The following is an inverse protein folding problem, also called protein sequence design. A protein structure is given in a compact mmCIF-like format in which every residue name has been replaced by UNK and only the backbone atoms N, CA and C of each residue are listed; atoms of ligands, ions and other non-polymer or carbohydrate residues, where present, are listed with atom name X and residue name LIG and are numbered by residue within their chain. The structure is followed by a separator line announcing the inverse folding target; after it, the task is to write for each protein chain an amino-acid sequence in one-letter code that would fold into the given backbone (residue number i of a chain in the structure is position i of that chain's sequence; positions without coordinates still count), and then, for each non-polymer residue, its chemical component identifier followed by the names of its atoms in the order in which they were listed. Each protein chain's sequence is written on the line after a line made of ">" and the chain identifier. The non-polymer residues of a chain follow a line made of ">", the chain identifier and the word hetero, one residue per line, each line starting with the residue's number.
data_IF_880683257329
#
_entry.id   IF_880683257329
#
_cell.length_a   1.000
_cell.length_b   1.000
_cell.length_c   1.000
_cell.angle_alpha   90.00
_cell.angle_beta   90.00
_cell.angle_gamma   90.00
#
_symmetry.space_group_name_H-M   'P 1'
#
loop_
_entity.id
_entity.type
_entity.pdbx_description
1 polymer ?
#
# COMPACT_ATOMS: atom_id res chain seq x y z
N UNK A 1 10.83 -15.91 11.62
CA UNK A 1 10.70 -14.87 12.49
C UNK A 1 12.90 -14.23 12.88
N UNK A 2 13.29 -15.11 13.44
CA UNK A 2 14.54 -14.58 13.70
C UNK A 2 15.60 -14.28 12.04
N UNK A 3 15.02 -15.01 11.17
CA UNK A 3 15.55 -14.61 9.68
C UNK A 3 14.94 -13.32 9.10
N UNK A 4 13.93 -12.83 9.57
CA UNK A 4 13.36 -11.70 9.09
C UNK A 4 13.69 -10.38 10.12
N UNK A 5 14.43 -11.14 11.15
CA UNK A 5 14.41 -9.64 12.24
C UNK A 5 16.29 -9.47 11.99
N UNK A 6 16.98 -10.35 11.07
CA UNK A 6 18.31 -9.80 10.28
C UNK A 6 18.27 -9.57 9.28
N UNK A 7 17.67 -9.75 8.61
CA UNK A 7 17.29 -9.04 7.10
C UNK A 7 16.57 -7.78 7.34
N UNK A 8 15.55 -7.65 8.49
CA UNK A 8 14.99 -5.99 9.24
C UNK A 8 16.55 -5.35 9.29
N UNK A 9 17.62 -5.65 9.62
CA UNK A 9 18.87 -5.15 10.36
C UNK A 9 19.68 -4.82 9.16
N UNK A 10 19.55 -5.88 8.32
CA UNK A 10 20.47 -5.90 7.05
C UNK A 10 20.12 -4.53 6.47
N UNK A 11 18.71 -4.22 5.85
CA UNK A 11 18.04 -3.62 5.51
C UNK A 11 18.24 -1.88 6.34
N UNK A 12 17.93 -1.91 7.31
CA UNK A 12 18.33 -0.81 8.33
C UNK A 12 19.75 -0.30 7.88
N UNK A 13 21.28 -1.30 7.80
CA UNK A 13 22.31 -0.94 7.70
C UNK A 13 23.15 -0.17 6.07
N UNK A 14 21.77 -1.14 5.43
CA UNK A 14 22.19 -0.50 3.76
C UNK A 14 20.90 0.83 3.52
N UNK A 15 19.98 1.41 4.77
CA UNK A 15 18.96 2.46 4.44
C UNK A 15 18.35 2.20 3.97
N UNK A 16 17.66 0.86 3.18
CA UNK A 16 16.88 0.42 2.35
C UNK A 16 15.62 -0.16 2.94
N UNK A 17 13.90 0.17 2.47
CA UNK A 17 12.79 -0.76 2.88
C UNK A 17 13.44 -2.39 3.31
N UNK A 18 12.81 -2.43 4.24
CA UNK A 18 12.81 -4.00 4.72
C UNK A 18 12.21 -5.04 3.77
N UNK A 19 11.08 -4.31 2.77
CA UNK A 19 9.88 -4.73 1.84
C UNK A 19 10.80 -5.95 0.94
N UNK A 20 11.26 -4.92 0.40
CA UNK A 20 12.10 -6.37 -0.84
C UNK A 20 12.59 -7.28 -0.15
N UNK A 21 13.15 -7.32 0.72
CA UNK A 21 14.02 -8.47 1.15
C UNK A 21 12.79 -9.80 2.21
N UNK A 22 12.38 -9.19 2.50
CA UNK A 22 11.72 -9.98 3.22
C UNK A 22 10.83 -10.90 1.47
N UNK A 23 10.38 -10.27 0.62
CA UNK A 23 9.50 -10.41 -0.21
C UNK A 23 10.89 -11.52 -0.72
N UNK A 24 11.76 -10.96 -1.26
CA UNK A 24 12.82 -12.14 -1.67
C UNK A 24 13.07 -13.37 -0.64
N UNK A 25 13.24 -13.12 0.48
CA UNK A 25 13.56 -14.47 1.43
C UNK A 25 12.15 -15.68 0.95
N UNK A 26 11.01 -15.01 0.71
CA UNK A 26 9.42 -15.49 0.61
C UNK A 26 9.62 -16.80 -0.77
N UNK A 27 10.63 -15.46 -1.65
CA UNK A 27 10.54 -15.75 -3.17
C UNK A 27 11.52 -17.25 -2.86
N UNK A 28 12.71 -17.37 -2.29
CA UNK A 28 13.85 -18.38 -1.80
C UNK A 28 13.39 -19.33 -1.05
N UNK A 29 12.55 -19.32 -0.53
CA UNK A 29 11.72 -20.44 0.49
C UNK A 29 10.73 -21.02 -0.03
N UNK A 30 10.05 -20.38 -0.97
CA UNK A 30 8.48 -20.70 -1.50
C UNK A 30 8.72 -21.94 -2.38
N UNK A 31 7.31 -22.22 -2.85
CA UNK A 31 6.93 -22.87 -4.16
C UNK A 31 8.28 -23.03 -5.04
N UNK A 32 8.75 -23.83 -5.70
CA UNK A 32 9.41 -22.97 -6.28
C UNK A 32 11.09 -22.82 -6.37
N UNK A 33 11.14 -21.80 -4.52
CA UNK A 33 12.42 -21.14 -4.35
C UNK A 33 13.67 -22.39 -4.05
N UNK A 34 14.99 -21.12 -3.82
CA UNK A 34 16.10 -22.40 -3.56
C UNK A 34 16.29 -23.24 -2.21
N UNK A 35 15.15 -23.20 -1.61
CA UNK A 35 15.08 -24.19 -0.35
C UNK A 35 14.07 -24.13 0.10
N UNK A 36 12.89 -24.87 -0.71
CA UNK A 36 11.63 -24.90 -0.59
C UNK A 36 11.41 -25.48 0.93
N UNK A 37 10.48 -24.60 1.67
CA UNK A 37 9.73 -24.88 3.25
C UNK A 37 8.66 -25.59 2.94
N UNK A 38 8.09 -26.25 3.81
CA UNK A 38 6.99 -27.27 3.57
C UNK A 38 6.30 -26.70 4.98
N UNK A 39 5.39 -25.85 4.53
CA UNK A 39 3.95 -24.82 5.66
C UNK A 39 3.25 -25.51 4.46
N UNK A 40 1.98 -24.70 5.64
CA UNK A 40 0.75 -25.58 5.51
C UNK A 40 0.17 -24.01 4.30
N UNK A 41 -0.21 -24.42 2.70
CA UNK A 41 -1.45 -22.92 2.65
C UNK A 41 -1.92 -22.25 3.57
N UNK A 42 -2.70 -22.92 4.36
CA UNK A 42 -3.47 -22.14 5.37
C UNK A 42 -3.10 -21.32 6.18
N UNK A 43 -1.72 -22.13 6.69
CA UNK A 43 -1.04 -21.28 7.78
C UNK A 43 -0.73 -20.03 6.79
N UNK A 44 -0.23 -19.90 6.17
CA UNK A 44 0.41 -19.17 4.78
C UNK A 44 -0.69 -17.54 4.89
N UNK A 45 -2.06 -17.98 3.98
CA UNK A 45 -3.31 -17.51 4.14
C UNK A 45 -3.78 -16.70 5.26
N UNK A 46 -3.84 -16.95 6.51
CA UNK A 46 -4.24 -16.76 7.56
C UNK A 46 -3.25 -15.54 7.98
N UNK A 47 -2.07 -15.53 7.79
CA UNK A 47 -0.44 -15.12 8.72
C UNK A 47 -0.85 -13.84 7.78
N UNK A 48 -1.18 -14.14 5.90
CA UNK A 48 -1.21 -12.97 5.07
C UNK A 48 -2.22 -11.66 5.55
N UNK A 49 -3.50 -12.67 5.88
CA UNK A 49 -4.57 -11.81 6.09
C UNK A 49 -4.82 -10.86 7.62
N UNK A 50 -3.84 -11.53 8.68
CA UNK A 50 -3.89 -10.52 10.01
C UNK A 50 -2.84 -9.37 9.48
N UNK A 51 -1.88 -9.60 8.32
CA UNK A 51 -0.63 -9.06 8.34
C UNK A 51 -1.40 -8.12 7.77
N UNK A 52 -2.44 -8.01 6.58
CA UNK A 52 -3.36 -7.13 5.67
C UNK A 52 -4.32 -6.35 6.58
N UNK A 53 -4.91 -6.51 7.55
CA UNK A 53 -5.53 -6.39 8.62
C UNK A 53 -4.74 -5.12 9.47
N UNK A 54 -3.62 -5.50 9.58
CA UNK A 54 -3.07 -4.69 10.72
C UNK A 54 -2.59 -3.39 10.09
N UNK A 55 -1.83 -3.99 8.63
CA UNK A 55 -1.30 -2.60 7.10
C UNK A 55 -2.67 -1.71 7.18
N UNK A 56 -3.88 -2.56 7.13
CA UNK A 56 -4.97 -1.73 6.69
C UNK A 56 -5.22 -0.88 8.14
N UNK A 57 -5.80 -1.62 9.05
CA UNK A 57 -5.97 -0.57 10.09
C UNK A 57 -4.79 0.83 10.53
N UNK A 58 -3.63 0.34 10.77
CA UNK A 58 -2.64 1.49 10.93
C UNK A 58 -2.76 2.88 9.44
N UNK A 59 -3.06 1.97 8.51
CA UNK A 59 -3.26 3.26 7.48
C UNK A 59 -4.53 4.16 8.41
N UNK A 60 -5.70 3.54 8.01
CA UNK A 60 -6.80 4.51 8.50
C UNK A 60 -6.32 5.27 10.13
N UNK A 61 -5.72 5.37 11.33
CA UNK A 61 -4.99 5.68 12.18
C UNK A 61 -4.07 6.80 11.42
N UNK A 62 -3.59 7.47 10.13
CA UNK A 62 -2.29 8.15 9.91
C UNK A 62 -3.36 8.98 9.66
N UNK A 63 -4.43 8.73 9.36
CA UNK A 63 -5.32 10.09 8.88
C UNK A 63 -6.78 10.25 9.82
N UNK A 64 -6.88 11.71 10.02
CA UNK A 64 -8.09 11.80 10.60
C UNK A 64 -9.28 11.97 9.71
N UNK A 65 -10.52 11.71 10.01
CA UNK A 65 -11.74 12.32 9.12
C UNK A 65 -11.60 13.66 8.71
N UNK A 66 -11.35 14.59 9.80
CA UNK A 66 -11.13 15.77 9.47
C UNK A 66 -10.21 16.38 8.54
N UNK A 67 -9.18 15.80 8.34
CA UNK A 67 -8.36 16.66 7.69
C UNK A 67 -8.14 15.51 6.40
N UNK A 68 -9.22 14.46 6.32
CA UNK A 68 -9.37 13.61 4.77
C UNK A 68 -10.15 14.66 4.21
N UNK A 69 -11.02 15.00 4.94
CA UNK A 69 -12.21 15.74 3.95
C UNK A 69 -11.86 17.63 3.82
N UNK A 70 -11.15 18.53 4.62
CA UNK A 70 -10.76 19.15 4.45
C UNK A 70 -9.50 19.29 3.86
N UNK A 71 -8.71 18.39 3.44
CA UNK A 71 -7.49 18.57 2.13
C UNK A 71 -8.17 17.76 0.57
N UNK A 72 -9.47 17.07 0.63
CA UNK A 72 -9.55 16.65 -0.62
C UNK A 72 -9.23 17.77 -1.38
N UNK A 73 -10.71 18.31 -1.46
CA UNK A 73 -10.42 19.93 -2.66
C UNK A 73 -9.13 20.96 -2.97
N UNK A 74 -7.75 20.34 -2.18
CA UNK A 74 -6.48 20.72 -2.49
C UNK A 74 -5.91 20.18 -3.29
N UNK A 75 -5.98 19.02 -3.08
CA UNK A 75 -5.16 17.71 -3.34
C UNK A 75 -6.01 16.84 -4.98
N UNK A 76 -7.39 17.15 -4.65
CA UNK A 76 -7.69 16.39 -5.92
C UNK A 76 -7.44 16.47 -7.82
N UNK A 77 -7.27 17.77 -8.08
CA UNK A 77 -6.31 18.10 -9.03
C UNK A 77 -5.25 16.76 -9.00
N UNK A 78 -3.92 16.97 -8.14
CA UNK A 78 -3.00 16.74 -8.30
C UNK A 78 -2.90 14.46 -8.43
N UNK A 79 -4.27 14.32 -7.77
CA UNK A 79 -4.59 12.75 -7.29
C UNK A 79 -5.39 12.33 -8.21
N UNK A 80 -5.77 13.04 -9.42
CA UNK A 80 -6.64 12.63 -10.57
C UNK A 80 -5.94 12.61 -11.79
N UNK A 81 -4.83 13.66 -11.56
CA UNK A 81 -3.74 13.76 -12.95
C UNK A 81 -2.88 12.09 -12.55
N UNK A 82 -2.13 11.94 -11.20
CA UNK A 82 -1.82 10.79 -10.58
C UNK A 82 -2.51 9.38 -11.11
N UNK A 83 -4.12 9.33 -10.35
CA UNK A 83 -4.43 8.21 -10.84
C UNK A 83 -4.64 8.22 -12.51
N UNK A 84 -5.11 8.66 -13.14
CA UNK A 84 -4.94 8.82 -14.61
C UNK A 84 -3.90 8.12 -15.21
N UNK A 85 -2.68 8.46 -14.89
CA UNK A 85 -1.03 8.70 -15.36
C UNK A 85 -0.48 7.55 -15.03
N UNK A 86 -1.04 6.75 -13.69
CA UNK A 86 -0.79 5.76 -12.97
C UNK A 86 -1.60 4.57 -12.93
N UNK A 87 -2.86 4.88 -13.71
CA UNK A 87 -3.50 3.61 -13.41
C UNK A 87 -3.78 3.15 -15.01
N UNK A 88 -3.85 3.98 -16.08
CA UNK A 88 -4.25 3.58 -17.40
C UNK A 88 -2.95 2.84 -17.87
N UNK A 89 -1.47 3.06 -17.72
CA UNK A 89 -0.69 2.32 -18.34
C UNK A 89 -0.40 0.64 -17.57
N UNK A 90 -1.21 0.65 -16.68
CA UNK A 90 -1.41 -0.97 -16.18
C UNK A 90 -2.90 -1.50 -16.61
N UNK A 91 -3.65 -0.74 -17.14
CA UNK A 91 -4.84 -1.04 -17.30
C UNK A 91 -4.63 -1.64 -18.85
N UNK A 92 -3.90 -0.50 -19.96
CA UNK A 92 -3.31 -1.24 -21.07
C UNK A 92 -2.82 -2.23 -21.25
N UNK A 93 -1.47 -2.26 -20.05
CA UNK A 93 -1.18 -3.44 -20.33
C UNK A 93 -1.72 -4.97 -19.98
N UNK A 94 -2.59 -4.84 -19.50
CA UNK A 94 -3.87 -6.11 -19.19
C UNK A 94 -4.12 -6.53 -20.05
N UNK A 95 -4.57 -5.56 -20.79
CA UNK A 95 -5.32 -5.68 -22.56
C UNK A 95 -4.72 -6.18 -23.35
N UNK A 96 -3.12 -5.88 -23.45
CA UNK A 96 -2.23 -6.26 -24.46
C UNK A 96 -1.70 -7.42 -24.04
N UNK A 97 -1.95 -7.58 -22.83
CA UNK A 97 -1.05 -9.62 -22.42
C UNK A 97 -2.83 -10.27 -22.71
N UNK A 98 -3.56 -9.66 -23.03
CA UNK A 98 -4.69 -10.62 -23.31
C UNK A 98 -5.69 -11.22 -21.70
N UNK A 99 -5.72 -10.43 -20.86
CA UNK A 99 -6.05 -11.03 -19.89
C UNK A 99 -7.15 -10.79 -19.36
N UNK A 100 -7.97 -9.82 -20.54
CA UNK A 100 -9.25 -9.20 -20.06
C UNK A 100 -9.56 -8.55 -19.69
N UNK A 101 -10.63 -8.12 -19.26
CA UNK A 101 -10.48 -6.23 -18.45
C UNK A 101 -10.75 -6.57 -16.75
N UNK A 102 -11.36 -7.21 -16.12
CA UNK A 102 -11.08 -7.71 -15.17
C UNK A 102 -9.59 -7.31 -14.62
N UNK A 103 -8.56 -8.37 -15.31
CA UNK A 103 -7.49 -8.69 -14.54
C UNK A 103 -6.63 -7.16 -15.29
N UNK A 104 -7.04 -6.10 -16.26
CA UNK A 104 -6.33 -5.32 -16.80
C UNK A 104 -7.12 -4.01 -15.52
N UNK A 105 -7.78 -4.20 -15.22
CA UNK A 105 -8.50 -3.31 -13.97
C UNK A 105 -7.99 -3.46 -12.64
N UNK A 106 -7.12 -4.92 -12.12
CA UNK A 106 -6.22 -5.32 -11.21
C UNK A 106 -4.92 -4.75 -11.56
N UNK A 107 -4.16 -4.99 -12.81
CA UNK A 107 -3.35 -4.14 -13.13
C UNK A 107 -3.06 -2.77 -13.13
N UNK A 108 -3.74 -2.19 -13.19
CA UNK A 108 -4.42 -0.67 -13.53
C UNK A 108 -4.23 -0.21 -11.93
N UNK A 109 -4.61 -1.01 -11.04
CA UNK A 109 -4.45 -0.68 -10.10
C UNK A 109 -3.26 -1.51 -8.99
N UNK A 110 -2.65 -2.25 -9.40
CA UNK A 110 -1.24 -2.31 -9.23
C UNK A 110 -0.24 -1.32 -9.44
N UNK A 111 -0.24 -0.73 -10.71
CA UNK A 111 0.58 0.53 -11.32
C UNK A 111 0.16 1.92 -10.73
N UNK A 112 -1.00 1.93 -10.40
CA UNK A 112 -1.55 2.62 -9.58
C UNK A 112 -0.89 3.73 -8.37
N UNK A 113 -1.14 2.91 -7.35
CA UNK A 113 -0.93 2.79 -5.77
C UNK A 113 1.31 2.99 -5.99
N UNK A 114 1.49 4.11 -4.66
CA UNK A 114 2.98 4.60 -4.51
C UNK A 114 2.82 3.57 -3.24
N UNK A 115 3.85 3.41 -2.22
CA UNK A 115 4.48 3.10 -1.28
C UNK A 115 4.60 3.92 -0.22
N UNK A 116 3.77 4.31 0.47
CA UNK A 116 3.64 5.32 1.65
C UNK A 116 4.74 5.11 2.78
N UNK A 117 5.14 3.59 3.03
CA UNK A 117 6.25 3.71 3.82
C UNK A 117 7.18 3.40 3.78
N UNK A 118 7.53 3.30 2.25
CA UNK A 118 9.41 3.14 1.68
C UNK A 118 9.07 4.90 1.19
N UNK A 119 8.27 5.20 1.28
CA UNK A 119 8.13 6.79 0.65
C UNK A 119 8.36 7.63 1.89
N UNK A 120 7.75 7.51 2.95
CA UNK A 120 8.25 8.01 4.02
C UNK A 120 9.41 7.96 4.87
N UNK A 121 10.10 6.10 4.82
CA UNK A 121 11.08 6.31 5.23
C UNK A 121 12.63 7.13 4.09
N UNK A 122 11.93 6.96 2.52
CA UNK A 122 12.60 7.38 1.82
C UNK A 122 12.95 9.13 2.38
N UNK A 123 11.54 10.00 2.37
CA UNK A 123 11.93 11.28 2.84
C UNK A 123 12.87 11.38 4.07
N UNK A 124 12.88 10.51 4.97
CA UNK A 124 13.58 10.51 6.35
C UNK A 124 14.98 10.25 6.67
N UNK A 125 15.34 9.34 5.64
CA UNK A 125 16.89 9.21 5.56
C UNK A 125 17.58 9.88 4.44
N UNK A 126 16.57 11.04 3.31
CA UNK A 126 17.42 11.72 2.77
C UNK A 126 17.31 13.12 3.68
N UNK A 127 16.39 13.43 4.53
CA UNK A 127 16.68 14.64 5.18
C UNK A 127 15.67 15.40 4.29
N UNK A 128 14.76 14.82 4.07
CA UNK A 128 13.73 15.78 2.74
C UNK A 128 12.39 15.88 3.66
N UNK A 129 12.14 15.51 4.78
CA UNK A 129 10.98 15.86 5.49
C UNK A 129 10.50 17.09 5.80
N UNK A 130 11.39 18.05 6.38
CA UNK A 130 11.46 19.42 6.35
C UNK A 130 11.26 20.69 5.00
N UNK A 131 11.27 19.51 3.74
CA UNK A 131 11.29 20.30 2.50
C UNK A 131 9.94 21.07 1.58
N UNK A 132 9.87 22.37 1.27
CA UNK A 132 8.91 22.37 0.85
C UNK A 132 7.88 21.42 -0.37
N UNK A 133 8.62 20.66 -1.14
CA UNK A 133 7.98 19.58 -1.93
C UNK A 133 7.56 18.52 -0.86
N UNK A 134 7.49 17.92 0.07
CA UNK A 134 7.37 17.01 0.60
C UNK A 134 5.65 17.22 1.19
N UNK A 135 5.40 17.94 1.36
CA UNK A 135 3.70 18.04 1.74
C UNK A 135 2.89 17.86 0.30
N UNK A 136 3.62 18.09 -1.04
CA UNK A 136 3.19 18.11 -2.42
C UNK A 136 3.36 16.02 -2.61
N UNK A 137 4.13 15.69 -1.71
CA UNK A 137 4.65 14.18 -2.39
C UNK A 137 3.23 13.76 -1.20
N UNK A 138 3.09 14.14 0.30
CA UNK A 138 2.47 13.19 1.37
C UNK A 138 1.08 13.47 0.44
N UNK A 139 0.27 14.68 0.36
CA UNK A 139 -0.89 15.05 -0.50
C UNK A 139 -1.38 14.02 -1.29
N UNK A 140 -0.51 13.57 -2.38
CA UNK A 140 -0.48 12.74 -3.16
C UNK A 140 -0.96 11.32 -3.01
N UNK A 141 -0.14 10.80 -1.59
CA UNK A 141 -0.07 9.63 -0.96
C UNK A 141 -1.30 9.44 -0.71
N UNK A 142 -1.58 10.62 0.60
CA UNK A 142 -3.32 10.59 0.81
C UNK A 142 -4.29 10.28 0.36
N UNK A 143 -4.55 11.21 -1.22
CA UNK A 143 -5.17 10.62 -2.67
C UNK A 143 -5.27 9.43 -2.75
N UNK A 144 -4.60 9.18 -3.06
CA UNK A 144 -3.87 7.31 -3.55
C UNK A 144 -4.77 6.69 -2.45
N UNK A 145 -4.31 6.81 -1.02
CA UNK A 145 -4.86 6.01 0.33
C UNK A 145 -6.41 6.15 -0.12
N UNK A 146 -7.03 7.10 -0.30
CA UNK A 146 -8.32 7.32 -0.15
C UNK A 146 -8.89 6.95 -1.41
N UNK A 147 -8.58 6.33 -2.54
CA UNK A 147 -8.43 5.68 -4.21
C UNK A 147 -8.74 4.39 -3.41
N UNK A 148 -7.97 4.14 -2.60
CA UNK A 148 -7.46 2.74 -2.18
C UNK A 148 -8.60 2.00 -1.68
N UNK A 149 -9.29 2.86 -0.69
CA UNK A 149 -10.34 2.51 -0.14
C UNK A 149 -11.44 2.02 -0.84
N UNK A 150 -11.55 3.03 -1.82
CA UNK A 150 -12.61 2.46 -2.42
C UNK A 150 -12.11 1.18 -3.51
N UNK A 151 -11.07 1.43 -4.22
CA UNK A 151 -10.86 0.90 -5.24
C UNK A 151 -10.76 -0.92 -4.74
N UNK A 152 -10.08 -1.19 -3.62
CA UNK A 152 -9.99 -2.52 -2.92
C UNK A 152 -11.05 -3.12 -2.68
N UNK A 153 -12.22 -2.31 -2.19
CA UNK A 153 -13.38 -3.18 -2.22
C UNK A 153 -13.91 -3.64 -3.22
N UNK A 154 -14.07 -3.02 -4.11
CA UNK A 154 -14.45 -2.59 -5.61
C UNK A 154 -13.99 -4.20 -6.42
N UNK A 155 -12.67 -3.86 -6.40
CA UNK A 155 -11.81 -5.47 -6.91
C UNK A 155 -12.08 -6.64 -6.50
N UNK A 156 -11.87 -6.54 -5.10
CA UNK A 156 -11.86 -7.41 -4.25
C UNK A 156 -13.46 -8.57 -5.12
N UNK A 157 -14.87 -7.32 -4.89
CA UNK A 157 -16.17 -7.96 -5.24
C UNK A 157 -15.98 -8.56 -7.12
N UNK A 158 -15.33 -7.62 -7.55
CA UNK A 158 -15.53 -8.19 -8.95
C UNK A 158 -15.00 -9.43 -9.36
N UNK A 159 -13.44 -9.61 -8.11
CA UNK A 159 -12.90 -10.75 -8.32
C UNK A 159 -13.79 -11.77 -8.09
N UNK A 160 -14.71 -11.87 -7.23
CA UNK A 160 -15.47 -12.78 -6.93
C UNK A 160 -16.90 -13.54 -7.60
N UNK A 161 -16.64 -12.83 -8.93
CA UNK A 161 -17.16 -13.09 -10.01
C UNK A 161 -18.78 -12.57 -10.07
N UNK A 162 -18.98 -11.61 -9.35
CA UNK A 162 -20.62 -11.06 -9.12
C UNK A 162 -21.38 -10.29 -10.49
N UNK A 163 -22.28 -10.34 -10.82
CA UNK A 163 -23.05 -10.05 -11.92
C UNK A 163 -22.59 -8.22 -11.72
N UNK A 164 -22.55 -7.84 -12.97
CA UNK A 164 -22.38 -6.20 -13.12
C UNK A 164 -23.73 -5.36 -12.38
N UNK A 165 -24.78 -5.98 -11.93
CA UNK A 165 -25.35 -5.49 -10.91
C UNK A 165 -25.61 -5.65 -9.83
N UNK A 166 -24.92 -6.99 -9.10
CA UNK A 166 -24.32 -6.65 -8.00
C UNK A 166 -23.00 -6.48 -7.48
N UNK A 167 -22.15 -6.16 -8.50
CA UNK A 167 -21.02 -5.49 -8.27
C UNK A 167 -21.50 -4.00 -8.33
N UNK A 168 -22.33 -3.07 -8.52
CA UNK A 168 -23.00 -2.05 -8.88
C UNK A 168 -23.70 -1.57 -7.49
N UNK A 169 -24.33 -2.88 -6.92
CA UNK A 169 -25.26 -2.94 -5.53
C UNK A 169 -23.83 -2.93 -4.64
N UNK A 170 -22.95 -3.26 -5.09
CA UNK A 170 -21.81 -3.49 -3.37
C UNK A 170 -21.15 -2.57 -3.44
N UNK A 171 -20.92 -2.11 -4.90
CA UNK A 171 -19.95 -0.48 -4.38
C UNK A 171 -20.66 0.72 -4.56
N UNK A 172 -21.95 0.30 -4.23
CA UNK A 172 -22.88 1.48 -3.81
C UNK A 172 -22.82 1.19 -2.39
N UNK A 173 -22.80 0.11 -1.79
CA UNK A 173 -22.69 -0.62 -0.21
C UNK A 173 -21.79 -0.23 0.49
N UNK A 174 -20.51 -0.43 -0.32
CA UNK A 174 -19.23 0.04 0.11
C UNK A 174 -18.93 1.23 0.03
N UNK A 175 -19.44 2.28 -0.69
CA UNK A 175 -19.26 3.98 -1.05
C UNK A 175 -20.11 4.31 0.40
N UNK A 176 -21.52 4.11 0.94
CA UNK A 176 -22.26 4.03 1.86
C UNK A 176 -22.05 4.08 2.75
N UNK A 177 -21.02 2.49 3.65
CA UNK A 177 -20.43 2.20 3.93
C UNK A 177 -19.31 3.12 4.83
N UNK A 178 -18.44 3.40 3.70
CA UNK A 178 -17.61 4.16 3.84
C UNK A 178 -17.42 5.93 4.29
N UNK A 179 -18.50 5.67 3.44
CA UNK A 179 -19.27 7.64 3.72
C UNK A 179 -20.04 7.43 5.21
N UNK A 180 -20.74 6.90 5.61
CA UNK A 180 -21.04 6.78 7.05
C UNK A 180 -19.84 6.40 8.17
N UNK A 181 -19.06 5.90 7.87
CA UNK A 181 -18.14 5.37 8.85
C UNK A 181 -17.34 6.85 8.96
N UNK A 182 -16.87 7.48 7.60
CA UNK A 182 -16.43 8.45 7.66
C UNK A 182 -17.60 9.84 8.35
N UNK A 183 -18.48 9.82 7.88
CA UNK A 183 -19.33 10.75 8.91
C UNK A 183 -18.99 10.86 9.95
N UNK A 184 -19.40 9.31 10.57
CA UNK A 184 -19.54 8.91 11.95
C UNK A 184 -17.98 8.77 12.87
N UNK A 185 -17.05 8.91 12.42
CA UNK A 185 -15.40 9.20 12.42
C UNK A 185 -15.37 10.96 12.92
N UNK A 186 -15.86 11.83 11.55
CA UNK A 186 -15.91 13.07 11.66
C UNK A 186 -16.88 13.69 12.94
N UNK A 187 -18.03 13.38 13.70
CA UNK A 187 -18.62 13.98 14.29
C UNK A 187 -18.65 13.17 15.70
N UNK A 188 -17.95 11.66 15.81
CA UNK A 188 -17.82 11.26 16.87
C UNK A 188 -16.58 10.73 17.49
N UNK A 189 -15.54 10.50 16.20
CA UNK A 189 -13.90 9.98 16.44
C UNK A 189 -13.27 10.44 18.13
N UNK A 190 -13.44 11.50 18.47
CA UNK A 190 -12.75 11.83 19.55
C UNK A 190 -13.48 10.78 20.82
N UNK A 191 -14.96 10.65 21.11
CA UNK A 191 -16.14 9.83 21.62
C UNK A 191 -14.98 8.29 21.23
N UNK A 192 -15.40 7.68 20.48
CA UNK A 192 -14.97 5.94 20.15
C UNK A 192 -13.68 6.59 20.75
N UNK A 193 -12.85 7.01 20.72
CA UNK A 193 -11.56 7.08 21.48
C UNK A 193 -11.42 6.89 22.55
N UNK A 194 -12.45 7.55 23.11
CA UNK A 194 -12.90 7.26 24.96
C UNK A 194 -12.68 6.21 25.33
N UNK A 195 -13.71 5.20 24.32
CA UNK A 195 -14.48 4.37 24.87
C UNK A 195 -13.05 3.25 24.39
N UNK A 196 -12.19 3.07 23.64
CA UNK A 196 -11.10 2.30 23.29
C UNK A 196 -10.01 2.65 23.87
N UNK A 197 -9.71 3.55 24.76
CA UNK A 197 -8.17 4.00 24.76
C UNK A 197 -8.64 4.15 26.61
N UNK A 198 -8.06 3.05 27.53
CA UNK A 198 -8.54 3.30 29.15
C UNK A 198 -6.77 3.47 29.49
N UNK A 199 -6.63 3.48 30.92
CA UNK A 199 -5.66 3.63 31.32
C UNK A 199 -4.23 2.64 31.36
N UNK A 200 -4.84 1.39 30.97
CA UNK A 200 -3.98 0.43 30.71
C UNK A 200 -4.11 0.30 29.37
N UNK A 201 -2.71 0.16 29.32
CA UNK A 201 -1.88 0.18 27.91
C UNK A 201 -2.31 -1.28 26.69
N UNK A 202 -2.18 -2.57 28.23
CA UNK A 202 -2.92 -3.67 27.67
C UNK A 202 -4.45 -3.43 27.19
N UNK A 203 -5.65 -3.30 28.15
CA UNK A 203 -6.88 -3.43 28.11
C UNK A 203 -7.05 -2.24 26.70
N UNK A 204 -6.29 -1.33 25.88
CA UNK A 204 -6.54 0.03 24.94
C UNK A 204 -6.19 -1.15 23.88
N UNK A 205 -4.50 -1.82 24.14
CA UNK A 205 -4.45 -2.26 22.76
C UNK A 205 -5.70 -4.16 22.61
N UNK A 206 -6.12 -4.80 23.34
CA UNK A 206 -6.97 -5.97 23.14
C UNK A 206 -8.07 -5.38 22.45
N UNK A 207 -8.61 -3.95 23.38
CA UNK A 207 -9.73 -3.45 22.61
C UNK A 207 -9.95 -2.92 21.60
N UNK A 208 -8.73 -1.86 20.62
CA UNK A 208 -8.71 -1.79 19.45
C UNK A 208 -8.86 -2.62 18.90
N UNK A 209 -7.82 -3.59 19.27
CA UNK A 209 -7.35 -4.86 18.35
C UNK A 209 -9.12 -5.82 18.22
N UNK A 210 -9.16 -6.15 19.25
CA UNK A 210 -10.71 -7.25 19.48
C UNK A 210 -11.67 -6.17 18.50
N UNK A 211 -11.43 -4.93 18.62
CA UNK A 211 -12.70 -3.90 17.81
C UNK A 211 -12.76 -4.36 16.49
N UNK A 212 -11.22 -4.06 15.93
CA UNK A 212 -10.85 -4.04 14.51
C UNK A 212 -11.36 -5.40 14.02
N UNK A 213 -10.82 -6.70 14.36
CA UNK A 213 -11.41 -8.04 14.42
C UNK A 213 -12.84 -8.43 14.30
N UNK A 214 -13.74 -7.72 14.83
CA UNK A 214 -15.11 -7.57 15.26
C UNK A 214 -15.47 -6.92 13.63
N UNK A 215 -15.02 -5.65 13.57
CA UNK A 215 -15.36 -4.52 12.21
C UNK A 215 -15.16 -5.26 10.81
N UNK A 216 -13.89 -6.52 10.68
CA UNK A 216 -13.40 -6.56 10.18
C UNK A 216 -14.33 -7.93 9.31
N UNK A 217 -14.73 -9.06 10.49
CA UNK A 217 -15.71 -10.15 10.14
C UNK A 217 -17.21 -9.65 10.40
N UNK A 218 -17.36 -8.31 10.53
CA UNK A 218 -18.96 -7.77 10.27
C UNK A 218 -18.79 -7.58 8.73
N UNK A 219 -17.28 -6.81 7.89
CA UNK A 219 -17.62 -6.47 7.02
C UNK A 219 -17.56 -7.67 5.86
N UNK A 220 -16.73 -8.66 6.15
CA UNK A 220 -16.31 -9.80 5.48
C UNK A 220 -18.42 -10.56 5.45
N UNK A 221 -18.88 -10.61 6.79
CA UNK A 221 -20.60 -11.10 6.89
C UNK A 221 -21.64 -10.19 5.57
N UNK A 222 -20.89 -9.17 4.89
CA UNK A 222 -21.65 -8.33 4.05
C UNK A 222 -21.26 -8.31 2.55
N UNK A 223 -19.80 -9.16 2.72
CA UNK A 223 -18.83 -9.11 1.55
C UNK A 223 -17.96 -7.87 1.52
N UNK A 224 -17.59 -7.25 2.11
CA UNK A 224 -16.44 -6.49 2.10
C UNK A 224 -15.42 -7.02 2.78
N UNK A 225 -14.41 -6.78 2.22
CA UNK A 225 -13.16 -7.09 2.41
C UNK A 225 -12.70 -6.88 4.26
N UNK A 226 -12.17 -7.80 5.19
CA UNK A 226 -11.33 -7.43 6.67
C UNK A 226 -10.93 -6.18 6.43
N UNK A 227 -9.78 -6.15 5.67
CA UNK A 227 -8.92 -4.81 5.67
C UNK A 227 -9.93 -3.75 5.24
N UNK A 228 -10.38 -3.56 4.47
CA UNK A 228 -11.23 -2.16 4.60
C UNK A 228 -12.34 -1.95 5.60
N UNK A 229 -12.72 -3.15 6.43
CA UNK A 229 -13.32 -2.79 8.26
C UNK A 229 -12.25 -2.14 9.01
N UNK A 230 -10.35 -2.92 8.95
CA UNK A 230 -9.76 -2.54 9.48
C UNK A 230 -9.77 -1.02 9.19
N UNK A 231 -9.32 -0.80 8.39
CA UNK A 231 -9.14 0.76 7.82
C UNK A 231 -10.14 1.77 7.86
N UNK A 232 -11.46 1.57 8.56
CA UNK A 232 -12.58 1.94 9.09
C UNK A 232 -12.26 2.10 10.30
N UNK A 233 -12.33 1.39 11.02
CA UNK A 233 -11.65 1.36 12.60
C UNK A 233 -10.22 2.76 12.61
N UNK A 234 -9.54 2.34 11.97
CA UNK A 234 -8.23 2.98 12.34
C UNK A 234 -8.83 4.78 11.96
N UNK A 235 -9.80 4.77 11.09
CA UNK A 235 -10.28 6.10 10.30
C UNK A 235 -10.93 6.37 11.44
N UNK A 236 -11.96 5.94 12.12
CA UNK A 236 -12.48 6.28 13.56
C UNK A 236 -11.93 6.84 14.50
N UNK A 237 -10.85 6.74 14.79
CA UNK A 237 -10.11 6.97 15.79
C UNK A 237 -9.49 8.20 15.51
N UNK A 238 -9.12 9.11 16.11
CA UNK A 238 -9.04 10.41 16.21
C UNK A 238 -8.05 10.85 16.97
N UNK A 239 -7.05 12.39 17.05
CA UNK A 239 -6.86 12.87 18.04
C UNK A 239 -5.62 12.11 18.60
N UNK A 240 -5.65 12.78 20.39
CA UNK A 240 -4.73 11.60 21.11
C UNK A 240 -5.11 9.83 21.13
N UNK A 241 -6.34 9.85 21.08
CA UNK A 241 -6.63 8.11 20.49
C UNK A 241 -5.75 7.50 19.32
N UNK A 242 -5.72 8.15 18.34
CA UNK A 242 -5.09 7.92 17.39
C UNK A 242 -3.78 7.69 17.10
N UNK A 243 -2.97 8.76 18.06
CA UNK A 243 -1.49 8.99 18.07
C UNK A 243 -1.46 7.76 19.06
N UNK A 244 -2.21 7.17 20.26
CA UNK A 244 -1.59 6.32 21.26
C UNK A 244 -1.99 4.79 20.66
N UNK A 245 -3.03 4.55 20.04
CA UNK A 245 -3.24 3.74 18.99
C UNK A 245 -1.93 3.45 17.84
N UNK A 246 -1.34 4.16 17.52
CA UNK A 246 -0.33 4.14 16.82
C UNK A 246 0.86 3.54 17.47
N UNK A 247 1.23 3.84 18.66
CA UNK A 247 2.41 4.16 19.55
C UNK A 247 1.99 2.76 19.58
N UNK A 248 1.09 1.69 20.47
CA UNK A 248 1.11 0.37 20.96
C UNK A 248 0.52 -0.49 19.84
N UNK A 249 0.27 0.23 18.53
CA UNK A 249 -0.07 -0.84 17.51
C UNK A 249 1.25 -1.34 16.53
N UNK A 250 2.01 0.29 16.54
CA UNK A 250 3.43 0.05 15.34
C UNK A 250 4.15 -1.31 15.33
N UNK A 251 4.73 -1.60 16.36
CA UNK A 251 5.08 -2.62 16.30
C UNK A 251 4.84 -4.29 15.95
N UNK A 252 3.37 -4.78 15.99
CA UNK A 252 2.03 -5.34 15.69
C UNK A 252 2.41 -5.14 14.62
N UNK A 253 2.08 -3.96 13.85
CA UNK A 253 2.18 -4.02 12.01
C UNK A 253 3.37 -4.34 11.63
N UNK A 254 4.52 -3.85 12.34
CA UNK A 254 5.54 -3.94 11.64
C UNK A 254 6.34 -5.67 11.56
N UNK A 255 5.74 -6.15 12.83
CA UNK A 255 5.96 -7.76 12.62
C UNK A 255 4.65 -8.61 11.56
N UNK A 256 3.61 -7.94 11.30
CA UNK A 256 2.63 -8.86 10.48
C UNK A 256 3.11 -8.17 9.10
N UNK A 257 3.36 -7.11 9.22
CA UNK A 257 3.61 -6.79 8.19
C UNK A 257 4.82 -7.52 7.24
N UNK A 258 5.93 -7.98 7.77
CA UNK A 258 6.89 -8.66 7.23
C UNK A 258 6.37 -9.81 7.46
N UNK A 259 5.52 -10.63 8.00
CA UNK A 259 4.99 -11.92 8.26
C UNK A 259 4.13 -11.91 6.37
N UNK A 260 3.55 -10.92 6.15
CA UNK A 260 2.48 -10.84 4.99
C UNK A 260 3.70 -10.81 3.92
N UNK A 261 4.41 -9.90 3.49
CA UNK A 261 5.46 -9.63 2.76
C UNK A 261 6.11 -11.20 2.20
N UNK A 262 6.95 -11.85 3.37
CA UNK A 262 7.24 -13.31 3.51
C UNK A 262 6.21 -14.43 2.64
N UNK A 263 5.12 -14.20 3.36
CA UNK A 263 4.03 -15.10 2.58
C UNK A 263 3.57 -14.67 1.94
N UNK A 264 3.37 -13.52 0.84
CA UNK A 264 3.13 -13.49 -0.31
C UNK A 264 4.20 -13.93 -1.29
N UNK A 265 5.61 -13.64 -0.87
CA UNK A 265 6.78 -14.01 -1.41
C UNK A 265 6.46 -15.85 -1.64
N UNK A 266 6.31 -16.76 -0.24
CA UNK A 266 5.99 -17.92 -0.54
C UNK A 266 5.11 -18.42 -1.39
N UNK A 267 4.05 -18.05 -1.50
CA UNK A 267 3.07 -17.89 -2.58
C UNK A 267 3.37 -18.06 -3.85
N UNK A 268 4.10 -17.21 -4.04
CA UNK A 268 4.70 -16.40 -5.62
C UNK A 268 5.76 -17.33 -6.15
N UNK A 269 5.47 -18.45 -6.92
CA UNK A 269 6.59 -18.95 -8.04
C UNK A 269 7.66 -18.12 -8.68
N UNK A 270 9.18 -18.36 -8.31
CA UNK A 270 9.96 -17.15 -8.58
C UNK A 270 10.18 -17.99 -10.01
N UNK A 271 9.96 -19.48 -10.69
CA UNK A 271 10.16 -20.22 -11.81
C UNK A 271 9.14 -19.06 -12.83
N UNK A 272 8.25 -18.19 -12.89
CA UNK A 272 6.99 -17.44 -13.42
C UNK A 272 8.06 -15.61 -13.64
N UNK A 273 9.01 -15.76 -13.01
CA UNK A 273 9.47 -14.24 -12.87
C UNK A 273 10.25 -13.83 -14.41
N UNK A 274 11.05 -15.27 -15.14
CA UNK A 274 11.36 -14.79 -16.10
C UNK A 274 10.79 -14.67 -17.54
N UNK A 275 9.22 -15.24 -17.30
CA UNK A 275 7.99 -14.81 -18.52
C UNK A 275 8.01 -13.87 -18.34
N UNK A 276 7.36 -13.05 -17.11
CA UNK A 276 6.84 -11.50 -16.76
C UNK A 276 7.92 -10.68 -16.83
N UNK A 277 9.05 -10.64 -16.68
CA UNK A 277 10.52 -10.00 -16.10
C UNK A 277 10.64 -8.72 -17.55
N UNK A 278 10.16 -8.80 -18.71
CA UNK A 278 10.02 -8.04 -19.83
C UNK A 278 8.57 -7.26 -19.48
N UNK A 279 7.67 -7.66 -19.11
CA UNK A 279 6.55 -6.35 -18.69
C UNK A 279 6.87 -6.00 -17.79
N UNK A 280 7.12 -6.20 -16.08
CA UNK A 280 7.21 -5.88 -15.58
C UNK A 280 8.52 -4.49 -15.52
N UNK A 281 9.23 -4.70 -16.27
CA UNK A 281 10.48 -3.67 -16.81
C UNK A 281 9.95 -2.32 -17.53
N UNK A 282 9.09 -2.81 -18.88
CA UNK A 282 8.36 -2.17 -19.13
C UNK A 282 7.70 -0.86 -18.30
N UNK A 283 6.84 -1.97 -17.39
CA UNK A 283 5.97 -0.57 -16.53
C UNK A 283 6.67 -0.31 -15.59
N UNK A 284 7.38 -0.72 -15.13
CA UNK A 284 8.40 0.15 -14.03
C UNK A 284 8.75 1.31 -15.01
N UNK A 285 9.38 1.13 -16.09
CA UNK A 285 9.59 2.21 -16.66
C UNK A 285 8.96 3.29 -17.08
N UNK A 286 7.51 3.14 -17.69
CA UNK A 286 6.75 3.81 -17.60
C UNK A 286 5.92 4.45 -16.81
N UNK A 287 5.58 3.64 -15.88
CA UNK A 287 4.80 4.41 -14.27
C UNK A 287 6.07 5.18 -13.50
N UNK A 288 7.31 4.63 -13.15
CA UNK A 288 7.89 5.52 -12.80
C UNK A 288 8.52 6.51 -13.67
N UNK A 289 8.14 6.80 -15.08
CA UNK A 289 8.24 7.85 -15.53
C UNK A 289 6.97 8.86 -15.42
N UNK A 290 6.03 8.54 -15.12
CA UNK A 290 4.47 8.54 -15.16
C UNK A 290 4.62 9.50 -13.75
N UNK A 291 5.28 8.72 -12.43
CA UNK A 291 4.90 9.31 -11.49
C UNK A 291 6.28 10.32 -11.26
N UNK A 292 7.57 10.10 -11.93
CA UNK A 292 8.05 11.29 -12.38
C UNK A 292 7.74 13.16 -12.23
N UNK A 293 6.64 12.59 -13.71
CA UNK A 293 5.64 13.57 -14.17
C UNK A 293 4.97 14.09 -13.06
N UNK A 294 4.03 13.24 -12.62
CA UNK A 294 3.17 13.80 -11.62
C UNK A 294 3.64 14.56 -10.61
N UNK A 295 4.67 13.81 -9.97
CA UNK A 295 5.32 14.65 -8.41
C UNK A 295 6.00 15.94 -9.57
N UNK A 296 6.65 15.95 -10.72
CA UNK A 296 6.97 17.70 -11.09
C UNK A 296 6.13 18.05 -11.43
N UNK A 297 4.47 17.95 -12.15
CA UNK A 297 3.67 18.78 -12.12
C UNK A 297 3.02 19.43 -10.64
N UNK A 298 2.72 18.62 -9.86
CA UNK A 298 2.05 19.15 -8.96
C UNK A 298 2.82 19.82 -8.14
N UNK A 299 4.06 19.50 -8.04
CA UNK A 299 4.85 20.63 -7.55
C UNK A 299 5.50 21.66 -8.13
N UNK A 300 5.52 21.84 -9.26
CA UNK A 300 5.44 23.20 -10.11
C UNK A 300 3.89 23.99 -10.08
N UNK A 301 3.20 23.47 -9.72
CA UNK A 301 1.48 23.96 -9.52
C UNK A 301 1.29 24.89 -8.18
N UNK A 302 2.54 24.34 -6.93
CA UNK A 302 2.83 24.80 -5.57
C UNK A 302 4.25 25.54 -5.50
N UNK A 303 4.43 25.95 -7.52
CA UNK A 303 5.71 27.29 -7.00
C UNK A 303 6.89 26.63 -6.51
N UNK A 304 6.94 25.78 -6.38
CA UNK A 304 8.39 24.98 -6.61
C UNK A 304 9.44 25.17 -7.42
N UNK A 305 10.89 24.97 -7.01
CA UNK A 305 11.75 25.27 -7.77
C UNK A 305 12.15 24.03 -8.33
N UNK A 306 12.80 23.68 -9.62
CA UNK A 306 13.28 22.52 -10.68
C UNK A 306 13.89 21.50 -9.71
N UNK A 307 14.53 21.51 -8.43
CA UNK A 307 15.18 20.90 -7.67
C UNK A 307 13.75 20.06 -6.88
N UNK A 308 13.12 20.82 -6.33
CA UNK A 308 12.07 20.31 -5.53
C UNK A 308 10.85 19.34 -6.66
N UNK A 309 11.30 20.06 -7.21
CA UNK A 309 9.91 19.20 -8.68
C UNK A 309 10.51 18.12 -8.78
N UNK A 310 11.82 17.70 -8.69
CA UNK A 310 12.58 16.48 -9.32
C UNK A 310 12.51 15.63 -8.01
N UNK A 311 12.82 16.20 -6.87
CA UNK A 311 12.80 15.09 -5.72
C UNK A 311 11.24 15.12 -5.56
N UNK A 312 10.49 15.80 -5.30
CA UNK A 312 8.93 15.42 -5.85
C UNK A 312 8.34 14.49 -6.67
N UNK A 313 8.94 14.27 -7.54
CA UNK A 313 8.87 12.89 -8.66
C UNK A 313 9.15 11.64 -8.47
N UNK A 314 10.88 11.94 -8.48
CA UNK A 314 11.35 10.73 -7.34
C UNK A 314 11.21 9.92 -6.70
N UNK A 315 10.74 10.98 -5.57
CA UNK A 315 9.85 9.64 -4.47
C UNK A 315 8.90 9.37 -4.52
N UNK A 316 8.03 9.45 -5.76
CA UNK A 316 6.62 9.44 -5.80
C UNK A 316 7.03 7.43 -6.74
N UNK A 317 8.36 7.30 -6.84
CA UNK A 317 8.50 5.94 -7.98
C UNK A 317 7.99 4.81 -7.36
N UNK A 318 8.73 4.65 -5.74
CA UNK A 318 8.53 3.30 -4.81
C UNK A 318 7.14 2.72 -5.11
N UNK A 319 7.40 1.75 -5.54
CA UNK A 319 5.33 0.64 -4.86
C UNK A 319 5.93 -0.37 -3.60
N UNK A 320 4.74 -0.66 -3.14
CA UNK A 320 4.87 -1.16 -2.13
C UNK A 320 3.50 -1.98 -1.79
N UNK A 321 3.48 -2.43 -0.60
CA UNK A 321 2.44 -3.27 -0.08
C UNK A 321 0.96 -3.33 -0.74
N UNK A 322 0.51 -2.51 -1.13
CA UNK A 322 -0.71 -2.31 -1.60
C UNK A 322 -0.69 -2.91 -3.10
N UNK A 323 0.13 -2.58 -4.26
CA UNK A 323 0.24 -3.00 -5.47
C UNK A 323 0.23 -4.64 -5.26
N UNK A 324 1.17 -5.53 -4.00
CA UNK A 324 0.72 -6.83 -3.73
C UNK A 324 -0.61 -7.34 -3.31
N UNK A 325 -1.12 -6.15 -2.31
CA UNK A 325 -2.82 -6.69 -1.70
C UNK A 325 -3.20 -6.78 -3.00
N UNK A 326 -3.45 -6.06 -4.02
CA UNK A 326 -4.37 -5.98 -5.38
C UNK A 326 -3.92 -7.29 -5.95
N UNK A 327 -2.87 -7.07 -6.06
CA UNK A 327 -2.34 -8.71 -7.10
C UNK A 327 -2.80 -10.34 -5.87
N UNK A 328 -3.08 -10.08 -4.79
CA UNK A 328 -3.25 -11.34 -3.93
C UNK A 328 -4.96 -11.26 -4.13
N UNK A 329 -5.82 -10.52 -4.52
CA UNK A 329 -7.01 -10.31 -4.38
C UNK A 329 -7.04 -10.60 -6.10
N UNK A 330 -6.07 -10.81 -6.91
CA UNK A 330 -6.53 -10.92 -8.47
C UNK A 330 -6.29 -12.87 -8.42
N UNK A 331 -5.72 -13.47 -7.57
CA UNK A 331 -5.54 -15.02 -7.85
C UNK A 331 -6.54 -15.58 -8.13
N UNK A 332 -6.79 -16.57 -9.19
CA UNK A 332 -7.62 -17.37 -9.66
C UNK A 332 -8.30 -16.09 -10.74
N UNK A 333 -7.95 -15.52 -11.36
CA UNK A 333 -8.46 -14.78 -12.23
C UNK A 333 -7.82 -15.19 -14.07
N UNK A 334 -9.05 -15.84 -14.67
CA UNK A 334 -9.09 -16.95 -15.52
C UNK A 334 -7.86 -15.81 -16.70
N UNK A 335 -7.23 -16.44 -17.27
CA UNK A 335 -5.98 -15.85 -18.46
C UNK A 335 -5.17 -14.54 -17.35
N UNK A 336 -4.75 -14.66 -15.98
CA UNK A 336 -4.12 -13.79 -15.58
C UNK A 336 -3.16 -14.22 -14.18
N UNK A 337 -3.00 -15.77 -14.89
CA UNK A 337 -2.15 -16.27 -13.15
C UNK A 337 -1.26 -15.71 -13.47
N UNK A 338 -0.44 -15.31 -14.37
CA UNK A 338 1.06 -14.50 -13.93
C UNK A 338 1.01 -13.37 -13.62
N UNK A 339 -0.17 -12.62 -13.54
CA UNK A 339 -0.31 -11.63 -12.55
C UNK A 339 0.51 -11.17 -11.08
N UNK A 340 0.29 -12.49 -10.35
CA UNK A 340 0.56 -12.08 -8.67
C UNK A 340 2.24 -12.44 -9.08
N UNK A 341 3.32 -12.91 -9.89
CA UNK A 341 4.10 -13.20 -10.17
C UNK A 341 4.80 -11.88 -10.92
N UNK A 342 3.93 -11.12 -11.99
CA UNK A 342 3.91 -9.71 -12.49
C UNK A 342 4.40 -8.56 -11.68
N UNK A 343 3.17 -8.33 -10.88
CA UNK A 343 3.24 -7.44 -9.32
C UNK A 343 3.96 -8.08 -8.60
N UNK A 344 4.53 -8.84 -8.22
CA UNK A 344 6.00 -9.16 -7.10
C UNK A 344 6.61 -8.32 -7.90
N UNK A 345 7.38 -8.90 -9.01
CA UNK A 345 8.69 -8.71 -9.71
C UNK A 345 8.59 -7.37 -10.20
N UNK A 346 7.30 -6.58 -10.64
CA UNK A 346 7.35 -4.92 -10.64
C UNK A 346 7.53 -3.84 -9.58
N UNK A 347 7.17 -4.71 -8.40
CA UNK A 347 7.34 -3.99 -6.98
C UNK A 347 8.49 -4.21 -6.59
N UNK A 348 9.40 -5.24 -6.89
CA UNK A 348 10.40 -5.84 -6.17
C UNK A 348 11.35 -4.33 -7.27
N UNK A 349 11.00 -4.17 -8.43
CA UNK A 349 12.01 -3.48 -9.19
C UNK A 349 12.17 -1.92 -8.48
N UNK A 350 10.37 -1.39 -8.15
CA UNK A 350 10.36 -0.16 -8.25
C UNK A 350 10.91 -0.38 -6.68
N UNK A 351 10.65 -0.78 -5.41
CA UNK A 351 10.78 -0.36 -4.13
C UNK A 351 12.26 -0.48 -3.86
N UNK A 352 13.28 -1.21 -4.70
CA UNK A 352 14.61 -0.84 -5.02
C UNK A 352 14.69 0.48 -5.33
N UNK A 353 14.62 0.52 -7.17
CA UNK A 353 14.35 1.62 -7.96
C UNK A 353 14.22 2.77 -7.47
N UNK A 354 13.38 2.98 -6.31
CA UNK A 354 12.82 4.43 -6.87
C UNK A 354 13.94 5.06 -5.50
N UNK A 355 14.15 4.32 -4.51
CA UNK A 355 15.08 5.06 -3.51
C UNK A 355 16.66 4.74 -3.84
N UNK A 356 16.80 4.07 -4.50
CA UNK A 356 17.68 4.56 -5.69
C UNK A 356 18.57 5.71 -6.16
N UNK A 357 17.12 5.97 -7.58
CA UNK A 357 17.16 7.27 -7.89
C UNK A 357 17.20 8.81 -7.39
N UNK A 358 15.99 8.46 -6.18
CA UNK A 358 16.43 9.87 -5.19
C UNK A 358 17.65 9.71 -4.70
N UNK A 359 18.33 8.78 -4.27
CA UNK A 359 19.32 9.49 -3.72
C UNK A 359 20.77 9.64 -4.82
N UNK A 360 20.52 8.88 -5.42
CA UNK A 360 21.35 9.43 -6.71
C UNK A 360 20.93 10.68 -7.41
N UNK A 361 19.94 11.45 -7.09
CA UNK A 361 19.65 12.69 -7.69
C UNK A 361 19.56 13.98 -6.93
N UNK A 362 19.88 13.46 -5.68
CA UNK A 362 20.32 14.37 -4.35
C UNK A 362 21.65 14.78 -4.08
N UNK A 363 22.23 15.80 -5.01
CA UNK A 363 23.56 16.81 -4.55
C UNK A 363 24.03 16.58 -3.28
N UNK A 364 23.06 16.37 -2.29
CA UNK A 364 23.70 16.48 -0.82
C UNK A 364 24.49 14.53 -0.64
N UNK A 365 23.80 13.31 -1.01
CA UNK A 365 24.35 12.16 -0.80
C UNK A 365 25.70 12.27 -1.13
N UNK A 366 26.57 13.20 -2.15
CA UNK A 366 27.61 12.77 -2.62
C UNK A 366 28.39 13.57 -1.61
N UNK A 367 28.06 14.03 -0.45
CA UNK A 367 29.17 14.56 0.65
C UNK A 367 29.05 13.86 1.51
N UNK A 368 28.76 12.96 1.68
CA UNK A 368 28.61 11.95 3.25
C UNK A 368 29.39 10.64 2.48
N UNK A 369 29.38 10.48 1.20
CA UNK A 369 30.45 9.55 0.93
C UNK A 369 31.94 9.99 0.77
N UNK A 370 32.28 11.11 0.54
CA UNK A 370 33.34 11.68 0.55
C UNK A 370 34.35 11.84 1.79
N UNK A 371 33.94 11.83 3.07
CA UNK A 371 34.40 12.01 4.09
C UNK A 371 34.31 10.83 4.95
#
# INVERSE_FOLDING_TARGET
>A
MLGLGILARVASRLAISPIPLYLLAGLAIGKGGLVPIVTSDEFIEVGAEIGVIFLLLMLGLEYSARELVAGVRSVAPAGLVDAVLNFTPGLIAGFLLGWGPLAALFLGGVTYISSTGVIAKLLHDLGWTGNRETPVVLSILVFEDLAMAVLLPTLAILALGGSTGEAMVTVAVAIGVMTAAIALAYWRGDRLGDLVFHRSDEASLLTAFGLTLVVAGLAEGVNISAAVGAFLVGLSLSGEAAARADVLLSPLRDLFAAVFFLFFGLSTDPGEIPGVLGAAVVLAVVTGATKVLTGWWAANRQGIGSAGRRRAGLALIARGEFSIIIAGFATGIARAEELPALAATYVLLLAIAGPLAAKIADPKSKRVASG
#
